data_IF_207926674369
#
_entry.id   IF_207926674369
#
_cell.length_a   1.000
_cell.length_b   1.000
_cell.length_c   1.000
_cell.angle_alpha   90.00
_cell.angle_beta   90.00
_cell.angle_gamma   90.00
#
_symmetry.space_group_name_H-M   'P 1'
#
loop_
_entity.id
_entity.type
_entity.pdbx_description
1 polymer ?
#
# COMPACT_ATOMS: atom_id res chain seq x y z
N UNK A 1 5.33 37.70 6.93
CA UNK A 1 6.39 37.47 5.85
C UNK A 1 6.25 37.79 4.84
N UNK A 2 7.64 38.68 4.66
CA UNK A 2 7.86 39.68 3.78
C UNK A 2 8.39 39.25 2.53
N UNK A 3 8.62 39.91 1.30
CA UNK A 3 9.62 39.74 0.07
C UNK A 3 10.33 41.11 -0.04
N UNK A 4 11.11 40.69 -0.74
CA UNK A 4 12.24 42.00 -2.01
C UNK A 4 12.57 41.07 -2.83
N UNK A 5 12.35 42.36 -4.10
CA UNK A 5 12.83 41.53 -5.29
C UNK A 5 14.37 42.24 -5.17
N UNK A 6 15.05 40.75 -5.93
CA UNK A 6 16.72 40.52 -5.99
C UNK A 6 16.51 40.31 -7.06
N UNK A 7 17.58 40.62 -8.02
CA UNK A 7 18.39 40.39 -8.76
C UNK A 7 18.70 38.75 -9.30
N UNK A 8 18.33 38.18 -9.39
CA UNK A 8 19.01 36.64 -10.27
C UNK A 8 19.46 36.51 -11.22
N UNK A 9 20.63 35.70 -10.99
CA UNK A 9 21.41 34.95 -12.30
C UNK A 9 21.77 33.75 -11.99
N UNK A 10 21.38 33.01 -13.29
CA UNK A 10 21.89 31.43 -13.92
C UNK A 10 22.12 31.27 -14.85
N UNK A 11 23.59 31.08 -15.30
CA UNK A 11 24.01 31.27 -16.79
C UNK A 11 24.55 32.18 -17.04
N UNK A 12 22.69 32.50 -18.72
CA UNK A 12 23.23 33.81 -19.23
C UNK A 12 22.03 33.75 -18.97
N UNK A 13 21.36 33.84 -17.88
CA UNK A 13 19.93 34.57 -17.49
C UNK A 13 20.29 35.93 -16.41
N UNK A 14 19.46 36.62 -16.51
CA UNK A 14 19.54 37.52 -15.36
C UNK A 14 17.89 38.36 -15.33
N UNK A 15 17.56 37.95 -13.99
CA UNK A 15 15.94 38.01 -13.92
C UNK A 15 16.17 38.68 -12.42
N UNK A 16 14.73 39.50 -12.60
CA UNK A 16 14.38 40.60 -10.85
C UNK A 16 13.26 39.24 -10.34
N UNK A 17 13.87 38.63 -9.24
CA UNK A 17 12.46 38.07 -8.62
C UNK A 17 12.49 38.15 -7.01
N UNK A 18 10.81 37.45 -6.68
CA UNK A 18 10.83 37.93 -5.50
C UNK A 18 11.60 36.79 -4.31
N UNK A 19 12.22 37.39 -3.25
CA UNK A 19 12.58 36.89 -2.40
C UNK A 19 11.94 37.16 -1.17
N UNK A 20 11.17 36.06 -0.61
CA UNK A 20 10.41 35.87 0.40
C UNK A 20 11.04 35.42 1.51
N UNK A 21 11.43 36.58 2.84
CA UNK A 21 11.79 36.39 3.83
C UNK A 21 10.67 35.92 5.28
N UNK A 22 11.63 35.13 6.00
CA UNK A 22 10.56 34.85 7.22
C UNK A 22 11.49 34.65 8.34
N UNK A 23 10.68 34.50 9.35
CA UNK A 23 11.41 35.31 10.86
C UNK A 23 11.95 33.48 11.64
N UNK A 24 11.62 32.37 10.64
CA UNK A 24 11.95 30.80 11.11
C UNK A 24 13.25 30.61 10.81
N UNK A 25 14.31 29.67 11.50
CA UNK A 25 15.38 28.82 10.55
C UNK A 25 15.04 28.16 9.78
N UNK A 26 14.89 28.18 8.50
CA UNK A 26 14.35 27.16 7.85
C UNK A 26 15.60 26.89 6.00
N UNK A 27 15.38 25.85 5.81
CA UNK A 27 15.51 25.62 4.66
C UNK A 27 16.18 26.49 3.46
N UNK A 28 16.25 26.92 3.37
CA UNK A 28 16.21 27.80 1.89
C UNK A 28 15.65 27.27 0.76
N UNK A 29 14.45 27.02 0.13
CA UNK A 29 13.47 26.69 -0.87
C UNK A 29 13.85 27.35 -1.74
N UNK A 30 14.05 26.85 -3.46
CA UNK A 30 13.40 27.89 -4.45
C UNK A 30 12.35 27.33 -5.20
N UNK A 31 11.26 28.30 -5.05
CA UNK A 31 9.87 28.30 -4.85
C UNK A 31 9.06 28.46 -6.06
N UNK A 32 8.07 27.85 -6.42
CA UNK A 32 7.47 27.46 -7.67
C UNK A 32 7.63 28.60 -8.71
N UNK A 33 7.60 29.86 -7.58
CA UNK A 33 7.83 31.15 -8.88
C UNK A 33 8.72 31.18 -9.58
N UNK A 34 10.00 30.82 -9.03
CA UNK A 34 11.49 31.15 -9.53
C UNK A 34 11.12 29.74 -10.46
N UNK A 35 10.90 28.42 -10.14
CA UNK A 35 10.76 27.50 -11.38
C UNK A 35 10.36 27.61 -12.69
N UNK A 36 9.11 29.19 -12.95
CA UNK A 36 8.41 28.91 -13.61
C UNK A 36 9.20 30.23 -14.31
N UNK A 37 9.98 31.04 -13.65
CA UNK A 37 10.64 32.22 -14.83
C UNK A 37 12.19 31.61 -14.91
N UNK A 38 12.36 31.18 -14.27
CA UNK A 38 13.93 30.82 -14.66
C UNK A 38 13.95 29.27 -15.18
N UNK A 39 14.47 29.23 -16.77
CA UNK A 39 14.78 28.77 -17.79
C UNK A 39 16.00 27.43 -16.88
N UNK A 40 15.81 26.62 -16.21
CA UNK A 40 16.79 25.91 -15.10
C UNK A 40 17.23 24.47 -16.29
N UNK A 41 18.20 23.93 -16.15
CA UNK A 41 18.99 22.83 -17.11
C UNK A 41 18.03 21.77 -16.16
N UNK A 42 17.22 21.53 -16.51
CA UNK A 42 16.51 20.32 -16.32
C UNK A 42 16.92 19.15 -16.39
N UNK A 43 18.10 18.76 -17.41
CA UNK A 43 18.93 17.79 -17.65
C UNK A 43 20.11 17.81 -16.99
N UNK A 44 20.43 18.55 -17.11
CA UNK A 44 21.47 18.52 -15.59
C UNK A 44 21.03 18.51 -14.50
N UNK A 45 20.33 19.00 -13.67
CA UNK A 45 19.62 19.33 -12.33
C UNK A 45 19.14 17.72 -12.26
N UNK A 46 18.49 16.76 -13.11
CA UNK A 46 17.77 15.75 -12.77
C UNK A 46 18.52 14.69 -13.28
N UNK A 47 20.22 15.25 -13.79
CA UNK A 47 21.18 13.90 -14.04
C UNK A 47 21.22 13.39 -12.86
N UNK A 48 20.77 11.94 -12.58
CA UNK A 48 20.47 11.24 -11.99
C UNK A 48 22.28 10.18 -12.18
N UNK A 49 23.63 11.04 -11.88
CA UNK A 49 24.66 10.27 -11.82
C UNK A 49 24.56 8.96 -11.40
N UNK A 50 24.81 7.95 -11.53
CA UNK A 50 24.50 6.66 -11.12
C UNK A 50 26.56 6.80 -10.55
N UNK A 51 26.07 7.15 -9.03
CA UNK A 51 27.36 7.33 -8.36
C UNK A 51 28.30 5.90 -8.15
N UNK A 52 26.89 5.11 -8.10
CA UNK A 52 27.55 3.20 -8.02
C UNK A 52 27.68 2.76 -8.98
N UNK A 53 28.69 2.15 -9.08
CA UNK A 53 29.14 0.72 -9.98
C UNK A 53 28.09 -0.27 -10.13
N UNK A 54 27.29 -0.06 -8.93
CA UNK A 54 26.27 -1.37 -9.23
C UNK A 54 25.49 -2.11 -10.41
N UNK A 55 25.57 -2.70 -10.69
CA UNK A 55 24.92 -2.91 -11.81
C UNK A 55 23.74 -3.55 -11.38
N UNK A 56 22.13 -3.51 -12.45
CA UNK A 56 20.87 -4.08 -12.12
C UNK A 56 21.21 -5.00 -11.56
N UNK A 57 22.05 -5.95 -12.38
CA UNK A 57 21.69 -7.54 -12.11
C UNK A 57 22.53 -8.08 -10.72
N UNK A 58 23.55 -7.43 -10.44
CA UNK A 58 23.76 -7.46 -8.86
C UNK A 58 22.86 -6.68 -7.87
N UNK A 59 22.03 -5.85 -8.21
CA UNK A 59 20.51 -5.34 -7.34
C UNK A 59 19.76 -6.47 -7.20
N UNK A 60 19.49 -7.15 -8.20
CA UNK A 60 18.39 -8.27 -8.27
C UNK A 60 18.54 -9.74 -7.66
N UNK A 61 20.17 -10.17 -7.82
CA UNK A 61 20.17 -11.09 -6.86
C UNK A 61 20.69 -10.65 -5.22
N UNK A 62 20.86 -9.13 -4.88
CA UNK A 62 20.89 -8.93 -3.72
C UNK A 62 19.80 -9.11 -2.92
N UNK A 63 18.16 -8.69 -3.51
CA UNK A 63 17.20 -8.08 -3.11
C UNK A 63 16.27 -9.68 -4.14
N UNK A 64 16.57 -10.50 -4.27
CA UNK A 64 15.95 -11.25 -5.13
C UNK A 64 14.74 -12.07 -4.17
N UNK A 65 14.95 -11.94 -3.13
CA UNK A 65 14.23 -12.55 -2.04
C UNK A 65 12.40 -11.26 -2.22
N UNK A 66 12.86 -10.58 -2.78
CA UNK A 66 11.87 -8.84 -2.68
C UNK A 66 10.87 -9.28 -4.25
N UNK A 67 11.67 -9.87 -5.07
CA UNK A 67 11.17 -10.19 -5.98
C UNK A 67 10.78 -10.99 -6.49
N UNK A 68 10.65 -12.22 -5.91
CA UNK A 68 9.88 -13.66 -5.84
C UNK A 68 8.81 -13.48 -5.98
N UNK A 69 7.85 -14.71 -6.52
CA UNK A 69 6.61 -14.85 -6.60
C UNK A 69 6.37 -15.59 -5.52
N UNK A 70 6.95 -15.37 -4.77
CA UNK A 70 6.28 -16.60 -3.17
C UNK A 70 4.92 -14.97 -2.56
N UNK A 71 4.36 -16.05 -1.63
CA UNK A 71 3.96 -15.08 -0.42
C UNK A 71 4.99 -14.98 0.61
N UNK A 72 5.45 -13.44 0.60
CA UNK A 72 5.46 -13.63 2.03
C UNK A 72 5.20 -13.12 3.55
N UNK A 73 5.77 -13.07 4.48
CA UNK A 73 5.05 -13.53 5.92
C UNK A 73 5.80 -12.37 6.45
N UNK A 74 4.56 -11.51 7.28
CA UNK A 74 4.84 -10.68 8.21
C UNK A 74 4.94 -11.38 9.71
N UNK A 75 6.22 -12.13 9.84
CA UNK A 75 6.49 -13.03 11.24
C UNK A 75 6.80 -11.71 13.02
N UNK A 76 7.07 -10.59 12.31
CA UNK A 76 7.10 -9.56 13.33
C UNK A 76 6.05 -8.47 14.10
N UNK A 77 4.50 -9.20 14.34
CA UNK A 77 3.28 -8.05 14.06
C UNK A 77 2.36 -9.42 14.26
N UNK A 78 1.35 -9.16 14.94
CA UNK A 78 0.30 -10.28 15.15
C UNK A 78 -0.81 -8.87 15.27
N UNK A 79 -1.72 -8.88 14.54
CA UNK A 79 -3.00 -8.28 14.44
C UNK A 79 -4.18 -8.39 15.00
N UNK A 80 -4.02 -7.88 16.33
CA UNK A 80 -5.14 -8.47 17.26
C UNK A 80 -6.47 -7.32 17.01
N UNK A 81 -7.87 -8.10 16.74
CA UNK A 81 -9.26 -7.53 16.24
C UNK A 81 -9.77 -7.47 17.63
N UNK A 82 -10.10 -6.46 18.16
CA UNK A 82 -10.75 -6.16 19.43
C UNK A 82 -12.62 -5.92 18.57
N UNK A 83 -12.78 -6.71 19.85
CA UNK A 83 -14.91 -6.95 19.40
C UNK A 83 -15.30 -5.72 20.61
N UNK A 84 -16.27 -5.17 20.23
CA UNK A 84 -17.42 -4.53 21.61
C UNK A 84 -17.73 -5.48 22.47
N UNK A 85 -17.81 -4.18 23.69
CA UNK A 85 -18.63 -5.51 25.13
C UNK A 85 -20.27 -5.84 24.56
N UNK A 86 -19.89 -7.14 25.06
CA UNK A 86 -20.73 -7.97 25.15
C UNK A 86 -21.87 -8.55 23.96
N UNK A 87 -20.85 -8.78 22.57
CA UNK A 87 -20.68 -9.50 21.48
C UNK A 87 -21.06 -10.94 21.79
N UNK A 88 -22.25 -11.08 21.41
CA UNK A 88 -22.62 -13.11 20.80
C UNK A 88 -22.21 -13.61 19.84
N UNK A 89 -21.14 -14.30 19.63
CA UNK A 89 -20.74 -14.77 18.39
C UNK A 89 -21.79 -15.31 17.13
N UNK A 90 -21.20 -15.40 15.71
CA UNK A 90 -22.54 -15.24 15.21
C UNK A 90 -21.98 -16.51 13.80
N UNK A 91 -22.54 -17.46 14.27
CA UNK A 91 -22.09 -18.30 13.39
C UNK A 91 -23.24 -18.85 12.40
N UNK A 92 -22.83 -18.43 10.92
CA UNK A 92 -23.39 -18.06 9.88
C UNK A 92 -23.43 -19.44 9.06
N UNK A 93 -24.13 -20.06 8.72
CA UNK A 93 -24.30 -21.16 7.52
C UNK A 93 -23.58 -21.19 6.35
N UNK A 94 -23.08 -21.55 5.21
CA UNK A 94 -22.13 -21.40 4.12
C UNK A 94 -23.42 -21.46 3.43
N UNK A 95 -22.96 -20.77 2.45
CA UNK A 95 -24.13 -20.35 1.04
C UNK A 95 -23.69 -21.30 0.30
N UNK A 96 -24.61 -21.43 -0.46
CA UNK A 96 -25.01 -22.59 -1.46
C UNK A 96 -24.26 -22.14 -2.57
N UNK A 97 -23.13 -22.85 -3.17
CA UNK A 97 -22.14 -23.07 -4.05
C UNK A 97 -22.55 -23.08 -5.58
N UNK A 98 -22.70 -22.98 -6.49
CA UNK A 98 -23.40 -23.78 -7.69
C UNK A 98 -22.72 -24.45 -8.30
N UNK A 99 -23.22 -25.85 -8.50
CA UNK A 99 -21.92 -26.71 -8.87
C UNK A 99 -20.78 -26.46 -9.91
N UNK A 100 -21.31 -25.67 -10.73
CA UNK A 100 -20.04 -25.40 -11.52
C UNK A 100 -18.92 -24.80 -11.37
N UNK A 101 -18.95 -24.72 -10.46
CA UNK A 101 -17.83 -23.24 -8.96
C UNK A 101 -17.63 -24.41 -8.46
N UNK A 102 -18.23 -25.46 -7.97
CA UNK A 102 -17.60 -26.51 -6.33
C UNK A 102 -16.21 -26.83 -6.68
N UNK A 103 -15.49 -27.47 -7.58
CA UNK A 103 -14.22 -28.10 -8.00
C UNK A 103 -13.54 -27.15 -8.10
N UNK A 104 -14.02 -25.82 -8.91
CA UNK A 104 -12.95 -24.96 -8.60
C UNK A 104 -12.93 -23.44 -7.34
N UNK A 105 -13.77 -23.92 -6.35
CA UNK A 105 -13.71 -23.56 -4.54
C UNK A 105 -12.94 -24.41 -4.30
N UNK A 106 -13.00 -26.25 -4.46
CA UNK A 106 -12.36 -26.89 -3.11
C UNK A 106 -10.99 -26.78 -3.77
N UNK A 107 -10.54 -26.16 -5.22
CA UNK A 107 -8.95 -25.84 -5.82
C UNK A 107 -8.55 -25.17 -4.85
N UNK A 108 -9.03 -23.91 -4.75
CA UNK A 108 -8.60 -22.67 -4.25
C UNK A 108 -8.32 -22.81 -2.62
N UNK A 109 -9.41 -23.28 -2.13
CA UNK A 109 -9.05 -23.58 -0.44
C UNK A 109 -8.22 -24.63 0.02
N UNK A 110 -7.68 -25.94 -1.13
CA UNK A 110 -6.50 -26.37 -0.76
C UNK A 110 -4.94 -25.75 -0.88
N UNK A 111 -5.06 -25.08 -2.06
CA UNK A 111 -4.09 -24.08 -2.55
C UNK A 111 -3.63 -23.12 -1.39
N UNK A 112 -4.79 -22.14 -0.64
CA UNK A 112 -4.63 -21.40 0.41
C UNK A 112 -4.38 -22.04 1.19
N UNK A 113 -4.89 -23.15 1.83
CA UNK A 113 -4.04 -24.11 2.76
C UNK A 113 -2.78 -24.53 2.74
N UNK A 114 -1.72 -24.96 1.12
CA UNK A 114 -1.43 -25.61 1.55
C UNK A 114 -0.37 -24.14 1.27
N UNK A 115 -0.58 -23.03 0.96
CA UNK A 115 0.34 -21.66 1.16
C UNK A 115 0.03 -21.55 2.39
N UNK A 116 -0.59 -21.67 3.38
CA UNK A 116 -0.69 -21.03 4.97
C UNK A 116 -1.72 -20.51 5.13
N UNK A 117 -1.78 -19.80 4.62
CA UNK A 117 -3.46 -18.58 4.28
C UNK A 117 -3.93 -18.86 5.43
N UNK A 118 -5.25 -19.86 4.83
CA UNK A 118 -5.89 -20.25 6.40
C UNK A 118 -5.23 -21.66 6.79
N UNK A 119 -6.13 -21.78 8.00
CA UNK A 119 -5.88 -23.22 8.47
C UNK A 119 -7.01 -24.09 9.18
N UNK A 120 -7.03 -25.30 8.61
CA UNK A 120 -8.37 -26.31 9.45
C UNK A 120 -8.31 -25.73 10.96
N UNK A 121 -9.80 -25.22 11.04
CA UNK A 121 -10.17 -25.21 13.06
C UNK A 121 -11.22 -26.86 12.49
N UNK A 122 -10.87 -27.48 14.09
CA UNK A 122 -11.86 -28.67 14.24
C UNK A 122 -13.56 -27.94 15.26
N UNK A 123 -13.72 -26.62 15.38
CA UNK A 123 -14.53 -26.09 16.34
C UNK A 123 -14.07 -24.32 16.72
N UNK A 124 -15.11 -23.92 15.92
CA UNK A 124 -15.36 -22.30 16.00
C UNK A 124 -16.89 -21.76 16.45
N UNK A 125 -16.80 -21.15 17.49
CA UNK A 125 -17.79 -20.57 17.68
C UNK A 125 -18.17 -19.31 17.02
N UNK A 126 -17.62 -18.24 15.81
CA UNK A 126 -17.66 -17.69 14.94
C UNK A 126 -17.55 -18.52 13.42
N UNK A 127 -18.39 -18.32 12.52
CA UNK A 127 -18.68 -18.69 10.95
C UNK A 127 -19.16 -17.72 10.05
N UNK A 128 -18.25 -16.90 9.20
CA UNK A 128 -18.81 -16.44 7.75
C UNK A 128 -19.20 -17.03 6.85
N UNK A 129 -20.23 -16.86 5.75
CA UNK A 129 -20.27 -17.84 4.89
C UNK A 129 -19.17 -17.00 3.58
N UNK A 130 -18.97 -17.93 3.03
CA UNK A 130 -18.30 -17.52 1.78
C UNK A 130 -18.44 -17.15 0.43
N UNK A 131 -17.84 -16.22 -0.50
CA UNK A 131 -18.72 -16.00 -1.75
C UNK A 131 -17.54 -16.04 -2.92
N UNK A 132 -17.55 -17.15 -3.22
CA UNK A 132 -16.67 -17.26 -4.80
C UNK A 132 -17.08 -16.07 -5.66
N UNK A 133 -15.64 -15.53 -5.95
CA UNK A 133 -15.66 -14.29 -7.26
C UNK A 133 -15.03 -15.18 -8.25
N UNK A 134 -15.64 -14.94 -9.56
CA UNK A 134 -14.60 -15.45 -10.85
C UNK A 134 -14.43 -14.73 -11.20
N UNK A 135 -13.03 -14.84 -11.31
CA UNK A 135 -12.21 -13.43 -11.94
C UNK A 135 -11.75 -14.00 -13.46
N UNK A 136 -11.47 -12.13 -14.17
CA UNK A 136 -11.38 -12.45 -15.80
C UNK A 136 -10.76 -13.63 -16.13
N UNK A 137 -10.14 -13.93 -15.61
CA UNK A 137 -8.93 -15.43 -15.94
C UNK A 137 -9.79 -16.92 -15.78
N UNK A 138 -11.10 -16.56 -15.49
CA UNK A 138 -11.49 -17.93 -15.29
C UNK A 138 -11.06 -19.03 -13.60
N UNK A 139 -9.89 -17.61 -13.03
CA UNK A 139 -10.08 -18.17 -11.81
C UNK A 139 -10.71 -18.02 -10.64
N UNK A 140 -11.03 -18.92 -9.51
CA UNK A 140 -11.79 -18.41 -8.45
C UNK A 140 -11.16 -17.49 -7.30
N UNK A 141 -12.01 -16.17 -6.84
CA UNK A 141 -11.46 -15.62 -5.45
C UNK A 141 -12.34 -15.61 -4.57
N UNK A 142 -11.87 -16.77 -3.51
CA UNK A 142 -12.70 -16.79 -2.18
C UNK A 142 -12.45 -15.71 -1.19
N UNK A 143 -13.70 -15.04 -0.88
CA UNK A 143 -14.15 -14.05 -0.50
C UNK A 143 -14.93 -13.63 0.86
N UNK A 144 -14.54 -14.21 1.92
CA UNK A 144 -15.52 -14.25 3.48
C UNK A 144 -16.12 -13.03 3.65
N UNK A 145 -17.63 -13.11 3.87
CA UNK A 145 -18.66 -11.71 3.82
C UNK A 145 -18.39 -11.36 5.28
N UNK A 146 -17.41 -11.07 5.79
CA UNK A 146 -17.49 -10.52 7.28
C UNK A 146 -18.38 -9.11 7.26
N UNK A 147 -19.91 -8.72 6.52
CA UNK A 147 -20.43 -7.92 6.82
C UNK A 147 -20.94 -8.45 7.53
N UNK A 148 -21.91 -9.54 7.10
CA UNK A 148 -22.55 -10.13 8.21
C UNK A 148 -22.38 -10.40 9.52
N UNK A 149 -20.77 -10.46 9.82
CA UNK A 149 -20.42 -11.53 11.04
C UNK A 149 -19.01 -10.32 11.77
N UNK A 150 -18.37 -10.18 11.57
CA UNK A 150 -17.34 -9.60 12.38
C UNK A 150 -17.39 -8.26 12.14
N UNK A 151 -17.71 -7.60 11.12
CA UNK A 151 -17.27 -6.17 10.86
C UNK A 151 -17.91 -5.40 11.76
N UNK A 152 -19.59 -5.65 12.18
CA UNK A 152 -20.35 -4.78 12.72
C UNK A 152 -20.25 -4.75 14.34
N UNK A 153 -19.32 -5.82 14.43
CA UNK A 153 -19.00 -6.30 15.95
C UNK A 153 -17.72 -5.47 16.37
N UNK A 154 -16.99 -5.29 15.15
CA UNK A 154 -15.18 -4.90 15.44
C UNK A 154 -15.42 -3.57 16.28
N UNK A 155 -14.52 -3.19 16.84
CA UNK A 155 -14.26 -1.62 17.36
C UNK A 155 -13.09 -1.32 16.15
N UNK A 156 -13.24 -0.14 15.49
CA UNK A 156 -12.29 0.49 14.18
C UNK A 156 -11.30 1.09 14.85
N UNK A 157 -10.68 0.61 14.98
CA UNK A 157 -9.25 1.30 15.37
C UNK A 157 -8.72 2.63 14.40
N UNK A 158 -8.64 3.97 14.68
CA UNK A 158 -8.81 5.35 14.12
C UNK A 158 -7.16 5.35 13.57
N UNK A 159 -6.75 4.99 12.29
CA UNK A 159 -5.57 5.55 12.19
C UNK A 159 -5.63 6.71 11.34
N UNK A 160 -4.80 7.44 11.35
CA UNK A 160 -4.48 9.15 10.95
C UNK A 160 -3.72 8.62 9.66
N UNK A 161 -4.60 8.94 8.46
CA UNK A 161 -4.15 9.02 7.40
C UNK A 161 -3.32 10.58 7.07
N UNK A 162 -2.44 10.69 7.01
CA UNK A 162 -2.06 11.91 6.10
C UNK A 162 -2.35 12.55 5.47
N UNK A 163 -3.41 14.09 5.13
CA UNK A 163 -3.80 14.49 4.49
C UNK A 163 -2.72 15.48 3.18
#
# INVERSE_FOLDING_TARGET
MGYVTVKVEYRNQILNLNLYIVNENLDTILGREWLYKINLDWQAIKAVRATSKRNLSQLLEEYKNIFDDELGEINNCQVKLELKPEVKHIFCRVRTVPFALKGRVENEIDRLEKEGIIEKVEHSEWATPVVPVVKPDGSIRLCADYSVTLNPNLIVPQHPLPR
#
